data_IF_289856150032
#
_entry.id   IF_289856150032
#
_cell.length_a   1.000
_cell.length_b   1.000
_cell.length_c   1.000
_cell.angle_alpha   90.00
_cell.angle_beta   90.00
_cell.angle_gamma   90.00
#
_symmetry.space_group_name_H-M   'P 1'
#
loop_
_entity.id
_entity.type
_entity.pdbx_description
1 polymer ?
#
# COMPACT_ATOMS: atom_id res chain seq x y z
N UNK A 1 14.51 9.61 -14.65
CA UNK A 1 13.92 9.18 -15.01
C UNK A 1 12.42 8.51 -14.54
N UNK A 2 11.09 9.07 -14.64
CA UNK A 2 10.18 8.94 -13.63
C UNK A 2 9.64 8.09 -14.76
N UNK A 3 9.28 6.69 -14.38
CA UNK A 3 8.64 5.82 -15.13
C UNK A 3 7.07 6.01 -14.52
N UNK A 4 6.41 6.70 -14.63
CA UNK A 4 4.23 6.91 -14.90
C UNK A 4 4.32 6.04 -15.82
N UNK A 5 4.21 3.88 -15.14
CA UNK A 5 4.14 3.07 -16.54
C UNK A 5 2.66 3.37 -16.54
N UNK A 6 2.35 3.43 -17.41
CA UNK A 6 0.85 3.26 -18.01
C UNK A 6 0.19 1.95 -18.07
N UNK A 7 -0.88 2.25 -17.23
CA UNK A 7 -1.60 1.17 -16.80
C UNK A 7 -1.03 0.32 -15.85
N UNK A 8 -0.79 0.92 -14.51
CA UNK A 8 -1.04 0.27 -13.18
C UNK A 8 -2.52 -0.45 -13.05
N UNK A 9 -2.59 -1.42 -13.27
CA UNK A 9 -3.98 -2.18 -12.88
C UNK A 9 -4.28 -2.27 -11.68
N UNK A 10 -3.68 -2.16 -10.79
CA UNK A 10 -4.49 -1.29 -9.26
C UNK A 10 -4.71 0.04 -9.07
N UNK A 11 -3.51 0.85 -9.48
CA UNK A 11 -4.08 2.09 -9.36
C UNK A 11 -5.32 2.62 -10.24
N UNK A 12 -5.49 1.62 -11.54
CA UNK A 12 -7.05 2.08 -12.21
C UNK A 12 -8.31 1.43 -11.36
N UNK A 13 -8.16 -0.10 -10.50
CA UNK A 13 -9.23 -0.44 -9.84
C UNK A 13 -9.34 1.03 -8.56
N UNK A 14 -8.23 0.93 -7.62
CA UNK A 14 -8.42 2.30 -6.97
C UNK A 14 -9.48 3.12 -6.90
N UNK A 15 -8.83 3.62 -7.94
CA UNK A 15 -9.25 5.19 -8.23
C UNK A 15 -10.86 4.65 -8.90
N UNK A 16 -11.21 3.54 -9.62
CA UNK A 16 -12.36 3.13 -9.69
C UNK A 16 -13.39 2.70 -8.37
N UNK A 17 -13.31 2.19 -6.99
CA UNK A 17 -13.21 1.90 -6.51
C UNK A 17 -13.83 3.10 -5.47
N UNK A 18 -12.80 4.20 -5.35
CA UNK A 18 -12.53 5.84 -4.84
C UNK A 18 -13.65 6.24 -5.29
N UNK A 19 -13.83 6.24 -6.79
CA UNK A 19 -15.03 6.82 -7.46
C UNK A 19 -16.67 6.76 -6.86
N UNK A 20 -16.19 5.43 -6.82
CA UNK A 20 -18.09 4.81 -6.24
C UNK A 20 -18.03 5.28 -5.30
N UNK A 21 -17.74 6.04 -4.75
CA UNK A 21 -18.10 6.88 -3.15
C UNK A 21 -18.23 5.69 -1.45
N UNK A 22 -17.69 6.60 -0.51
CA UNK A 22 -17.69 6.01 0.81
C UNK A 22 -18.60 4.70 1.37
N UNK A 23 -19.82 5.09 0.62
CA UNK A 23 -21.01 4.02 0.81
C UNK A 23 -21.32 2.98 -0.13
N UNK A 24 -20.83 3.12 -1.07
CA UNK A 24 -20.95 1.85 -2.02
C UNK A 24 -20.15 0.33 -0.89
N UNK A 25 -21.32 -0.64 -1.73
CA UNK A 25 -20.81 -1.72 -0.93
C UNK A 25 -19.51 -2.57 -1.26
N UNK A 26 -18.33 -2.79 -0.67
CA UNK A 26 -17.30 -4.14 -1.10
C UNK A 26 -17.76 -4.80 -0.05
N UNK A 27 -17.13 -6.03 -0.41
CA UNK A 27 -17.15 -7.33 0.43
C UNK A 27 -15.73 -7.34 1.02
N UNK A 28 -15.95 -7.76 2.18
CA UNK A 28 -14.99 -7.89 3.01
C UNK A 28 -13.57 -8.37 2.35
N UNK A 29 -14.08 -9.54 1.19
CA UNK A 29 -12.86 -10.37 0.45
C UNK A 29 -12.64 -9.13 -0.55
N UNK A 30 -13.36 -8.87 -1.53
CA UNK A 30 -12.71 -7.76 -2.03
C UNK A 30 -12.10 -6.47 -1.89
N UNK A 31 -12.52 -6.23 -0.31
CA UNK A 31 -11.83 -5.25 0.45
C UNK A 31 -10.02 -5.73 0.58
N UNK A 32 -10.04 -7.17 1.20
CA UNK A 32 -9.26 -7.97 1.63
C UNK A 32 -7.91 -7.79 0.41
N UNK A 33 -8.71 -8.61 -0.75
CA UNK A 33 -8.05 -8.67 -2.10
C UNK A 33 -6.97 -7.54 -2.87
N UNK A 34 -7.89 -6.38 -2.32
CA UNK A 34 -7.66 -5.08 -2.94
C UNK A 34 -6.53 -4.34 -1.86
N UNK A 35 -6.31 -4.99 -0.21
CA UNK A 35 -5.73 -4.24 0.52
C UNK A 35 -4.59 -5.35 0.48
N UNK A 36 -4.40 -6.40 0.36
CA UNK A 36 -3.08 -6.93 0.05
C UNK A 36 -2.46 -6.94 -1.41
N UNK A 37 -2.88 -6.22 -2.61
CA UNK A 37 -2.14 -5.70 -3.41
C UNK A 37 -1.65 -4.48 -3.07
N UNK A 38 -2.55 -3.96 -2.57
CA UNK A 38 -1.71 -2.65 -2.02
C UNK A 38 -0.92 -2.44 -1.06
N UNK A 39 -0.35 -3.48 -0.21
CA UNK A 39 0.47 -3.61 0.75
C UNK A 39 1.94 -4.33 -0.07
N UNK A 40 1.94 -5.29 -1.01
CA UNK A 40 2.38 -5.88 -1.91
C UNK A 40 3.22 -4.31 -2.55
N UNK A 41 2.42 -4.15 -3.11
CA UNK A 41 2.97 -2.67 -3.60
C UNK A 41 4.32 -2.20 -2.90
N UNK A 42 3.47 -1.77 -1.69
CA UNK A 42 4.22 -0.63 -0.65
C UNK A 42 5.09 -1.34 -0.21
N UNK A 43 5.26 -2.37 -0.14
CA UNK A 43 6.49 -3.10 0.60
C UNK A 43 7.48 -3.39 -0.57
N UNK A 44 6.97 -3.50 -2.29
CA UNK A 44 7.96 -3.55 -3.06
C UNK A 44 8.49 -1.91 -3.43
N UNK A 45 7.89 -0.74 -3.22
CA UNK A 45 8.72 0.15 -3.72
C UNK A 45 8.75 1.44 -2.28
N UNK A 46 8.27 1.10 -1.40
CA UNK A 46 8.82 2.05 -0.07
C UNK A 46 9.59 0.99 1.09
N UNK A 47 11.36 1.65 1.02
CA UNK A 47 12.03 1.05 1.88
C UNK A 47 11.91 0.37 3.27
N UNK A 48 11.41 2.12 3.73
CA UNK A 48 10.96 2.27 4.84
C UNK A 48 10.13 1.71 5.43
N UNK A 49 8.74 1.32 4.81
CA UNK A 49 8.01 0.14 5.19
C UNK A 49 8.26 -0.56 5.48
N UNK A 50 9.10 -1.44 4.11
CA UNK A 50 9.40 -2.82 4.00
C UNK A 50 10.29 -2.91 5.42
N UNK A 51 11.36 -2.42 5.74
CA UNK A 51 11.98 -2.33 6.74
C UNK A 51 10.94 -2.60 8.25
N UNK A 52 10.32 -2.04 7.96
CA UNK A 52 9.50 -1.66 9.51
C UNK A 52 8.85 -2.90 9.49
N UNK A 53 7.96 -3.78 7.94
CA UNK A 53 7.27 -5.04 8.11
C UNK A 53 8.31 -6.29 8.43
N UNK A 54 9.37 -6.29 8.08
CA UNK A 54 10.21 -7.12 7.94
C UNK A 54 10.66 -7.00 9.66
N UNK A 55 10.75 -6.34 10.21
CA UNK A 55 10.54 -6.39 11.50
C UNK A 55 9.85 -6.95 12.71
N UNK A 56 8.73 -6.76 12.02
CA UNK A 56 7.70 -7.55 12.75
C UNK A 56 7.19 -9.10 11.67
N UNK A 57 8.36 -9.27 10.96
CA UNK A 57 7.37 -10.96 10.26
C UNK A 57 6.88 -10.71 9.15
N UNK A 58 6.32 -10.02 8.94
CA UNK A 58 5.56 -9.11 7.54
C UNK A 58 5.49 -9.46 6.35
N UNK A 59 5.18 -9.70 5.80
CA UNK A 59 5.74 -9.95 4.22
C UNK A 59 4.46 -10.41 3.12
N UNK A 60 4.53 -9.87 1.72
CA UNK A 60 3.52 -10.39 0.94
C UNK A 60 3.22 -11.65 0.96
N UNK A 61 3.96 -12.74 1.49
CA UNK A 61 3.94 -13.92 1.51
C UNK A 61 3.82 -14.58 2.92
N UNK A 62 3.67 -13.75 3.84
CA UNK A 62 3.30 -14.03 5.22
C UNK A 62 1.99 -13.88 5.56
N UNK A 63 1.07 -12.74 4.84
CA UNK A 63 0.03 -12.01 4.99
C UNK A 63 -0.85 -12.50 4.44
N UNK A 64 -2.34 -12.63 5.20
CA UNK A 64 -3.34 -13.50 4.29
C UNK A 64 -4.43 -12.47 4.49
N UNK A 65 -4.56 -11.67 5.43
CA UNK A 65 -5.79 -10.77 5.67
C UNK A 65 -4.99 -9.65 6.01
N UNK A 66 -5.90 -8.38 5.41
CA UNK A 66 -5.80 -6.96 5.70
C UNK A 66 -5.88 -6.52 7.60
N UNK A 67 -6.33 -7.18 8.00
CA UNK A 67 -5.81 -6.89 9.48
C UNK A 67 -4.24 -7.36 9.87
N UNK A 68 -3.94 -7.87 9.48
CA UNK A 68 -2.42 -8.54 9.89
C UNK A 68 -1.74 -7.64 8.77
N UNK A 69 -2.01 -6.69 8.47
CA UNK A 69 -1.15 -5.65 7.67
C UNK A 69 -0.39 -4.86 9.34
N UNK A 70 1.20 -4.91 8.91
CA UNK A 70 1.51 -3.75 10.18
C UNK A 70 1.25 -2.41 10.04
N UNK A 71 0.36 -1.93 10.87
CA UNK A 71 -0.23 -0.67 11.23
C UNK A 71 1.18 0.09 11.53
N UNK A 72 1.85 1.33 10.56
CA UNK A 72 2.85 1.93 11.27
C UNK A 72 2.11 3.48 12.15
N UNK A 73 2.99 3.75 12.98
CA UNK A 73 2.77 4.27 14.14
C UNK A 73 2.72 6.12 13.43
N UNK A 74 2.45 7.12 13.71
CA UNK A 74 2.24 8.29 13.17
C UNK A 74 3.51 8.92 13.60
N UNK A 75 3.79 8.58 14.66
CA UNK A 75 5.51 8.80 14.76
C UNK A 75 6.55 8.62 13.94
N UNK A 76 6.52 7.61 12.86
CA UNK A 76 6.97 7.16 11.90
C UNK A 76 7.64 7.88 10.78
N UNK A 77 6.29 8.76 11.07
CA UNK A 77 6.42 9.74 9.58
C UNK A 77 7.24 10.93 9.88
N UNK A 78 7.76 11.38 10.85
CA UNK A 78 8.25 12.52 11.04
C UNK A 78 9.93 11.49 10.86
N UNK A 79 10.18 10.22 11.51
CA UNK A 79 11.48 9.92 11.38
C UNK A 79 12.04 9.27 9.96
N UNK A 80 11.33 8.87 8.89
CA UNK A 80 11.56 8.63 7.35
C UNK A 80 10.69 9.04 6.68
N UNK A 81 10.86 8.70 5.21
CA UNK A 81 9.88 9.03 4.65
C UNK A 81 9.39 7.93 3.87
N UNK A 82 8.29 7.68 4.16
CA UNK A 82 7.54 6.69 3.78
C UNK A 82 6.99 7.23 2.87
N UNK A 83 6.97 6.50 1.43
CA UNK A 83 6.74 6.82 0.07
C UNK A 83 6.63 5.50 -0.71
N UNK A 84 6.15 5.31 -1.72
CA UNK A 84 6.52 4.72 -3.18
C UNK A 84 6.49 5.07 -4.04
N UNK A 85 8.08 4.93 -4.25
CA UNK A 85 8.71 5.85 -5.13
C UNK A 85 9.88 6.72 -4.88
N UNK A 86 10.01 7.75 -5.54
CA UNK A 86 11.15 8.61 -5.23
C UNK A 86 10.82 10.12 -4.34
N UNK A 87 11.55 9.99 -3.30
CA UNK A 87 11.10 11.20 -2.38
C UNK A 87 10.97 12.33 -2.73
N UNK A 88 11.90 12.81 -3.64
CA UNK A 88 12.38 14.31 -4.17
C UNK A 88 11.06 14.18 -5.59
N UNK A 89 9.88 13.65 -5.31
CA UNK A 89 8.84 13.89 -6.94
C UNK A 89 7.50 13.51 -6.10
N UNK A 90 7.40 13.21 -4.67
CA UNK A 90 6.61 13.92 -3.65
C UNK A 90 6.40 15.46 -3.07
N UNK A 91 5.07 15.94 -4.32
CA UNK A 91 4.58 17.02 -3.93
C UNK A 91 3.87 17.40 -3.35
#
# INVERSE_FOLDING_TARGET
MTSIRPADPLRGELLRRIRAGADAPISDAEFNTLALAVFGHQYEQNVAYRAYCERRGASPESVRQWTEIPAVPTAAFKAAPLVCGDPAQAR
#
